data_IF_597848478007
#
_entry.id   IF_597848478007
#
_cell.length_a   1.000
_cell.length_b   1.000
_cell.length_c   1.000
_cell.angle_alpha   90.00
_cell.angle_beta   90.00
_cell.angle_gamma   90.00
#
_symmetry.space_group_name_H-M   'P 1'
#
loop_
_entity.id
_entity.type
_entity.pdbx_description
1 polymer ?
#
# COMPACT_ATOMS: atom_id res chain seq x y z
N UNK A 1 6.53 36.60 -0.73
CA UNK A 1 7.34 35.78 -1.74
C UNK A 1 8.52 35.76 -0.51
N UNK A 2 8.77 36.51 0.62
CA UNK A 2 10.30 35.98 1.27
C UNK A 2 9.88 34.84 2.31
N UNK A 3 8.52 34.26 3.00
CA UNK A 3 8.22 33.57 3.11
C UNK A 3 8.53 32.23 2.50
N UNK A 4 7.83 31.77 1.57
CA UNK A 4 8.34 30.66 0.52
C UNK A 4 10.04 30.68 -0.07
N UNK A 5 10.59 31.44 0.15
CA UNK A 5 12.28 31.01 -0.38
C UNK A 5 12.98 30.25 0.39
N UNK A 6 12.60 30.81 1.85
CA UNK A 6 13.52 30.76 2.77
C UNK A 6 13.10 29.14 3.43
N UNK A 7 11.53 29.03 2.75
CA UNK A 7 10.84 27.82 3.27
C UNK A 7 11.59 26.10 2.80
N UNK A 8 11.89 26.83 1.32
CA UNK A 8 12.05 25.86 0.20
C UNK A 8 13.50 25.69 0.16
N UNK A 9 14.32 26.70 0.86
CA UNK A 9 16.54 26.37 1.19
C UNK A 9 16.30 25.37 2.29
N UNK A 10 15.33 25.47 3.71
CA UNK A 10 15.10 24.70 4.68
C UNK A 10 15.22 23.55 4.23
N UNK A 11 14.27 23.01 3.30
CA UNK A 11 13.34 21.37 2.83
C UNK A 11 14.72 21.27 1.84
N UNK A 12 15.32 21.58 1.26
CA UNK A 12 16.46 21.14 0.01
C UNK A 12 17.80 20.85 0.96
N UNK A 13 17.59 21.40 2.14
CA UNK A 13 19.17 21.37 2.96
C UNK A 13 18.48 19.48 3.72
N UNK A 14 17.23 19.88 4.18
CA UNK A 14 17.15 18.87 4.99
C UNK A 14 16.85 17.46 4.23
N UNK A 15 16.40 17.45 2.45
CA UNK A 15 15.99 16.34 1.63
C UNK A 15 17.92 15.64 1.33
N UNK A 16 18.58 16.86 1.67
CA UNK A 16 20.47 16.65 0.99
C UNK A 16 20.62 16.10 2.23
N UNK A 17 20.35 16.55 3.05
CA UNK A 17 21.15 16.04 4.45
C UNK A 17 21.05 14.50 4.84
N UNK A 18 19.21 13.88 4.86
CA UNK A 18 18.39 12.53 4.92
C UNK A 18 18.72 11.90 3.48
N UNK A 19 19.60 12.25 2.63
CA UNK A 19 19.15 11.51 1.45
C UNK A 19 19.16 10.51 1.35
N UNK A 20 20.33 9.34 1.53
CA UNK A 20 20.51 7.99 2.16
C UNK A 20 19.41 7.17 2.54
N UNK A 21 18.84 8.11 3.81
CA UNK A 21 17.66 7.49 4.41
C UNK A 21 16.03 7.10 3.92
N UNK A 22 16.27 8.94 3.34
CA UNK A 22 15.05 8.45 1.95
C UNK A 22 15.12 7.88 0.96
N UNK A 23 16.13 7.91 0.42
CA UNK A 23 16.41 6.84 -0.75
C UNK A 23 15.96 5.62 -0.52
N UNK A 24 16.64 5.05 0.23
CA UNK A 24 16.53 3.31 0.91
C UNK A 24 15.00 3.56 1.54
N UNK A 25 14.22 4.00 2.29
CA UNK A 25 13.00 3.67 2.12
C UNK A 25 12.22 3.79 0.94
N UNK A 26 12.41 4.76 -0.18
CA UNK A 26 11.89 4.50 -1.36
C UNK A 26 11.96 3.35 -1.67
N UNK A 27 13.22 3.05 -2.15
CA UNK A 27 13.92 2.07 -2.54
C UNK A 27 12.53 0.61 -2.37
N UNK A 28 12.56 0.80 -0.49
CA UNK A 28 11.63 -0.05 -0.17
C UNK A 28 10.46 0.01 -0.94
N UNK A 29 9.47 1.41 -0.68
CA UNK A 29 8.08 1.53 -0.87
C UNK A 29 7.86 1.17 -2.12
N UNK A 30 9.04 1.04 -3.40
CA UNK A 30 8.84 1.09 -4.86
C UNK A 30 9.15 0.13 -5.34
N UNK A 31 9.37 -0.99 -4.34
CA UNK A 31 9.74 -2.62 -5.15
C UNK A 31 8.80 -3.11 -5.71
N UNK A 32 9.31 -3.59 -6.95
CA UNK A 32 8.07 -4.15 -8.17
C UNK A 32 8.45 -5.49 -8.51
N UNK A 33 9.36 -5.96 -7.65
CA UNK A 33 9.86 -7.85 -8.49
C UNK A 33 9.95 -8.67 -7.62
N UNK A 34 10.59 -9.62 -7.88
CA UNK A 34 10.60 -10.85 -6.66
C UNK A 34 11.62 -11.37 -7.15
N UNK A 35 12.09 -10.69 -7.45
CA UNK A 35 13.87 -11.12 -8.00
C UNK A 35 14.82 -10.80 -6.93
N UNK A 36 15.51 -12.03 -5.73
CA UNK A 36 15.78 -12.27 -5.13
C UNK A 36 17.50 -11.32 -5.09
N UNK A 37 17.53 -10.78 -6.00
CA UNK A 37 18.94 -10.52 -6.13
C UNK A 37 18.53 -8.87 -5.77
N UNK A 38 17.83 -8.16 -6.33
CA UNK A 38 17.13 -6.75 -6.06
C UNK A 38 16.59 -6.47 -4.68
N UNK A 39 16.21 -7.53 -4.09
CA UNK A 39 15.92 -8.06 -2.48
C UNK A 39 16.85 -7.99 -2.13
N UNK A 40 17.66 -8.34 -2.23
CA UNK A 40 19.02 -8.71 -1.37
C UNK A 40 19.37 -7.34 -1.30
N UNK A 41 19.31 -6.30 -2.97
CA UNK A 41 20.26 -4.80 -2.68
C UNK A 41 19.12 -3.97 -1.91
N UNK A 42 18.22 -4.03 -1.23
CA UNK A 42 17.48 -2.91 -0.90
C UNK A 42 17.83 -3.57 1.00
N UNK A 43 18.07 -5.01 1.32
CA UNK A 43 18.13 -5.83 2.21
C UNK A 43 19.69 -4.71 2.97
N UNK A 44 20.66 -4.67 1.73
CA UNK A 44 21.90 -4.51 1.98
C UNK A 44 21.99 -2.88 2.72
N UNK A 45 20.82 -2.15 1.58
CA UNK A 45 20.63 -0.82 1.78
C UNK A 45 19.97 -0.24 3.41
N UNK A 46 19.40 -1.43 3.73
CA UNK A 46 18.42 -0.80 4.89
C UNK A 46 19.59 -1.36 5.98
N UNK A 47 20.28 -1.83 5.68
CA UNK A 47 21.28 -2.34 6.85
C UNK A 47 22.03 -1.22 7.02
N UNK A 48 22.88 -1.28 6.08
CA UNK A 48 23.83 0.01 5.85
C UNK A 48 23.37 1.41 6.20
N UNK A 49 22.29 1.81 5.65
CA UNK A 49 22.16 3.03 5.95
C UNK A 49 20.86 3.52 6.98
N UNK A 50 20.25 2.41 7.71
CA UNK A 50 19.50 2.69 8.99
C UNK A 50 19.54 1.81 9.84
N UNK A 51 20.53 0.33 9.88
CA UNK A 51 20.28 0.04 11.05
C UNK A 51 21.94 0.14 11.78
N UNK A 52 22.69 -0.27 11.34
CA UNK A 52 24.25 0.29 11.37
C UNK A 52 24.34 1.58 11.67
N UNK A 53 23.67 2.73 11.27
CA UNK A 53 23.99 3.73 11.86
C UNK A 53 22.85 4.35 13.12
N UNK A 54 22.47 3.26 13.18
CA UNK A 54 21.41 3.71 14.34
C UNK A 54 20.20 4.32 14.58
N UNK A 55 19.80 4.58 13.28
CA UNK A 55 18.63 5.30 13.03
C UNK A 55 17.47 4.82 13.49
N UNK A 56 17.68 3.63 12.57
CA UNK A 56 16.49 2.35 13.04
C UNK A 56 16.55 1.08 13.61
N UNK A 57 15.74 0.65 14.80
CA UNK A 57 16.04 -0.84 15.35
C UNK A 57 15.40 -1.85 14.45
N UNK A 58 15.72 -3.02 13.74
CA UNK A 58 15.41 -3.85 13.26
C UNK A 58 13.73 -4.50 13.37
N UNK A 59 13.50 -4.25 14.31
CA UNK A 59 11.71 -4.46 14.97
C UNK A 59 11.36 -3.14 14.35
N UNK A 60 12.04 -1.97 14.49
CA UNK A 60 11.16 -1.19 13.35
C UNK A 60 11.53 -1.30 11.89
N UNK A 61 12.25 -1.63 11.53
CA UNK A 61 12.57 -2.05 10.54
C UNK A 61 11.48 -2.78 9.61
N UNK A 62 10.77 -3.95 10.50
CA UNK A 62 10.33 -5.13 10.33
C UNK A 62 9.16 -4.30 10.15
N UNK A 63 8.79 -3.61 11.06
CA UNK A 63 7.31 -2.53 10.87
C UNK A 63 7.42 -1.74 9.62
N UNK A 64 8.28 -1.10 9.60
CA UNK A 64 7.93 -0.27 8.09
C UNK A 64 7.82 -1.13 6.89
N UNK A 65 8.64 -2.22 6.66
CA UNK A 65 8.37 -3.03 5.48
C UNK A 65 6.94 -3.63 5.65
N UNK A 66 6.37 -4.24 6.63
CA UNK A 66 5.08 -4.87 6.49
C UNK A 66 4.11 -3.44 6.03
N UNK A 67 4.40 -2.08 6.46
CA UNK A 67 3.47 -1.04 6.67
C UNK A 67 3.77 -1.31 4.71
N UNK A 68 5.20 -1.13 4.05
CA UNK A 68 5.10 -0.92 2.70
C UNK A 68 4.52 -1.92 1.81
N UNK A 69 4.34 -3.12 2.24
CA UNK A 69 3.81 -4.29 1.51
C UNK A 69 2.30 -4.17 1.74
N UNK A 70 1.91 -3.46 2.57
CA UNK A 70 0.28 -2.23 2.51
C UNK A 70 -0.19 -1.94 1.78
N UNK A 71 0.75 -1.04 1.01
CA UNK A 71 0.94 -0.24 -0.23
C UNK A 71 0.51 -1.23 -1.51
N UNK A 72 1.32 -2.08 -1.33
CA UNK A 72 1.83 -2.84 -2.27
C UNK A 72 2.06 -4.26 -2.60
N UNK A 73 1.02 -4.78 -2.60
CA UNK A 73 0.35 -6.07 -1.75
C UNK A 73 0.97 -7.11 -2.87
N UNK A 74 0.90 -6.52 -4.42
CA UNK A 74 1.30 -7.64 -5.64
C UNK A 74 2.70 -8.04 -5.17
N UNK A 75 3.62 -7.61 -4.39
CA UNK A 75 4.81 -7.72 -4.35
C UNK A 75 5.27 -8.38 -2.77
N UNK A 76 3.83 -8.87 -1.92
CA UNK A 76 4.13 -9.73 -0.50
C UNK A 76 5.05 -10.54 -0.40
N UNK A 77 4.99 -11.51 -1.51
CA UNK A 77 6.49 -12.07 -1.46
C UNK A 77 7.76 -11.62 -1.29
N UNK A 78 8.18 -10.34 -1.86
CA UNK A 78 9.28 -10.01 -1.82
C UNK A 78 9.75 -9.12 -0.24
N UNK A 79 8.77 -8.78 0.21
CA UNK A 79 8.58 -7.78 1.49
C UNK A 79 8.19 -9.11 2.56
N UNK A 80 7.76 -10.34 2.63
CA UNK A 80 8.02 -11.32 3.58
C UNK A 80 9.25 -11.74 3.24
N UNK A 81 9.94 -11.84 2.61
CA UNK A 81 11.27 -12.31 2.40
C UNK A 81 12.30 -11.60 3.11
N UNK A 82 12.01 -10.55 2.86
CA UNK A 82 13.33 -9.07 3.25
C UNK A 82 12.65 -8.88 5.04
N UNK A 83 11.61 -8.81 5.27
CA UNK A 83 11.15 -8.84 7.16
C UNK A 83 11.91 -10.32 7.58
N UNK A 84 11.71 -11.48 6.71
CA UNK A 84 12.40 -12.51 7.77
C UNK A 84 13.82 -12.75 7.41
N UNK A 85 14.61 -12.22 6.43
CA UNK A 85 15.69 -12.31 6.62
C UNK A 85 16.54 -11.17 7.53
N UNK A 86 15.57 -10.21 8.11
CA UNK A 86 15.93 -8.95 9.20
C UNK A 86 15.58 -9.43 10.16
N UNK A 87 14.43 -10.37 10.33
CA UNK A 87 14.43 -11.67 11.36
C UNK A 87 15.12 -12.49 11.77
N UNK A 88 15.42 -13.30 10.81
CA UNK A 88 16.83 -14.43 11.36
C UNK A 88 18.03 -13.90 11.64
N UNK A 89 18.45 -12.36 11.09
CA UNK A 89 19.36 -12.06 11.31
C UNK A 89 19.66 -11.43 12.90
N UNK A 90 18.73 -10.44 13.45
CA UNK A 90 18.36 -9.97 14.56
C UNK A 90 18.32 -10.45 15.61
N UNK A 91 16.86 -11.41 15.34
CA UNK A 91 15.72 -11.90 16.30
C UNK A 91 15.36 -10.71 16.92
N UNK A 92 14.50 -9.44 16.31
CA UNK A 92 13.87 -8.85 17.19
C UNK A 92 12.83 -8.92 17.83
N UNK A 93 11.93 -8.81 19.27
CA UNK A 93 11.37 -9.32 20.12
C UNK A 93 10.24 -8.23 19.84
N UNK A 94 9.27 -8.28 20.27
CA UNK A 94 7.76 -7.34 20.71
C UNK A 94 7.94 -6.62 20.22
N UNK A 95 8.02 -7.16 18.40
CA UNK A 95 7.17 -6.06 17.31
C UNK A 95 5.52 -5.43 17.70
N UNK A 96 5.79 -4.31 17.87
CA UNK A 96 4.06 -3.68 17.66
C UNK A 96 3.91 -2.98 16.58
N UNK A 97 1.77 -3.13 16.32
CA UNK A 97 1.43 -2.27 15.47
C UNK A 97 2.05 -3.01 13.65
N UNK A 98 2.47 -4.15 13.91
CA UNK A 98 2.40 -4.88 12.81
C UNK A 98 0.72 -4.83 12.08
N UNK A 99 0.76 -4.41 10.80
CA UNK A 99 -0.84 -5.52 10.18
C UNK A 99 -0.93 -6.56 10.13
N UNK A 100 -2.37 -6.93 10.13
CA UNK A 100 -2.42 -8.03 10.97
C UNK A 100 -2.55 -8.76 9.21
N UNK A 101 -2.89 -8.06 8.25
CA UNK A 101 -2.58 -8.59 6.91
C UNK A 101 -1.22 -9.37 6.58
N UNK A 102 -0.28 -8.60 6.87
CA UNK A 102 1.23 -8.81 7.23
C UNK A 102 1.27 -10.34 7.96
N UNK A 103 1.04 -9.70 8.78
CA UNK A 103 1.31 -11.46 9.88
C UNK A 103 0.70 -12.32 9.29
N UNK A 104 -0.73 -11.98 8.86
CA UNK A 104 -1.35 -13.57 9.05
C UNK A 104 -0.83 -14.21 7.71
N UNK A 105 0.27 -13.53 6.53
CA UNK A 105 0.38 -14.20 5.90
C UNK A 105 1.84 -14.84 6.12
N UNK A 106 2.72 -13.98 6.67
CA UNK A 106 4.23 -14.61 7.49
C UNK A 106 3.55 -15.92 7.81
N UNK A 107 2.94 -15.82 9.05
CA UNK A 107 2.29 -17.18 9.90
C UNK A 107 1.84 -18.14 8.91
N UNK A 108 1.24 -18.00 7.81
CA UNK A 108 0.73 -19.09 7.22
C UNK A 108 1.86 -19.26 6.41
N UNK A 109 2.86 -18.84 6.20
CA UNK A 109 4.24 -19.09 5.25
C UNK A 109 4.99 -20.22 6.16
N UNK A 110 5.66 -19.42 7.10
CA UNK A 110 6.76 -19.06 8.33
C UNK A 110 6.21 -19.99 9.39
N UNK A 111 5.15 -19.63 9.97
CA UNK A 111 4.70 -20.18 11.03
C UNK A 111 5.25 -19.17 12.03
N UNK A 112 5.37 -17.65 11.89
CA UNK A 112 5.81 -16.62 12.59
C UNK A 112 4.46 -15.57 13.05
N UNK A 113 4.39 -14.85 14.42
CA UNK A 113 3.69 -13.75 14.24
C UNK A 113 4.46 -12.70 14.93
N UNK A 114 4.77 -11.77 14.26
CA UNK A 114 5.76 -10.85 14.39
C UNK A 114 4.58 -9.67 16.12
N UNK A 115 3.56 -9.48 15.60
CA UNK A 115 2.69 -8.90 16.57
C UNK A 115 1.93 -9.69 17.31
N UNK A 116 2.07 -10.06 18.43
CA UNK A 116 1.43 -10.81 19.50
C UNK A 116 -0.64 -10.34 19.53
N UNK A 117 -0.72 -9.42 19.54
CA UNK A 117 -2.01 -8.37 19.55
C UNK A 117 -2.65 -9.12 18.45
N UNK A 118 -2.24 -9.44 17.15
CA UNK A 118 -2.51 -10.10 15.70
C UNK A 118 -2.96 -11.25 15.98
N UNK A 119 -2.10 -12.26 17.04
CA UNK A 119 -2.51 -13.91 17.22
C UNK A 119 -4.00 -14.25 16.88
N UNK A 120 -4.82 -13.76 18.26
CA UNK A 120 -6.54 -13.78 17.85
C UNK A 120 -7.40 -13.42 16.63
N UNK A 121 -6.88 -12.67 15.79
CA UNK A 121 -7.53 -11.85 14.64
C UNK A 121 -6.71 -12.63 13.27
N UNK A 122 -6.29 -13.25 13.24
CA UNK A 122 -4.76 -14.01 12.42
C UNK A 122 -5.99 -15.51 12.09
N UNK A 123 -6.01 -16.16 13.78
CA UNK A 123 -7.12 -17.84 13.56
C UNK A 123 -8.65 -17.64 13.50
N UNK A 124 -9.10 -16.38 12.95
CA UNK A 124 -10.48 -15.70 12.85
C UNK A 124 -10.44 -15.56 10.94
N UNK A 125 -9.11 -15.04 10.84
CA UNK A 125 -9.44 -14.59 9.43
C UNK A 125 -9.30 -15.50 8.57
N UNK A 126 -10.20 -15.57 7.43
CA UNK A 126 -10.89 -16.45 6.51
C UNK A 126 -10.21 -15.23 5.15
N UNK A 127 -9.14 -16.20 3.88
CA UNK A 127 -9.44 -15.40 2.92
C UNK A 127 -9.78 -15.12 2.13
N UNK A 128 -10.41 -14.17 1.13
CA UNK A 128 -11.42 -14.43 0.33
C UNK A 128 -11.01 -14.41 -1.28
N UNK A 129 -11.47 -15.00 -2.03
CA UNK A 129 -11.16 -14.98 -3.35
C UNK A 129 -11.41 -14.13 -3.98
N UNK A 130 -12.29 -13.39 -3.73
CA UNK A 130 -12.50 -11.91 -4.46
C UNK A 130 -11.25 -10.32 -4.35
N UNK A 131 -10.90 -11.12 -3.14
CA UNK A 131 -10.13 -10.20 -2.30
C UNK A 131 -8.34 -10.80 -3.25
N UNK A 132 -8.40 -11.90 -3.33
CA UNK A 132 -6.89 -12.36 -4.28
C UNK A 132 -7.14 -11.70 -5.65
N UNK A 133 -8.54 -11.79 -6.23
CA UNK A 133 -8.97 -11.21 -7.48
C UNK A 133 -8.28 -10.05 -7.64
N UNK A 134 -8.14 -9.56 -6.42
CA UNK A 134 -8.19 -7.79 -6.49
C UNK A 134 -6.70 -7.51 -6.45
N UNK A 135 -5.63 -7.93 -5.69
CA UNK A 135 -4.61 -8.25 -5.11
C UNK A 135 -3.82 -8.45 -6.42
N UNK A 136 -3.96 -9.30 -7.17
CA UNK A 136 -3.34 -10.35 -8.29
C UNK A 136 -4.32 -9.34 -9.81
N UNK A 137 -4.98 -8.17 -9.58
CA UNK A 137 -5.93 -7.90 -10.67
C UNK A 137 -6.42 -8.57 -11.65
N UNK A 138 -6.72 -9.65 -11.33
CA UNK A 138 -7.26 -10.92 -11.93
C UNK A 138 -8.75 -10.53 -12.56
N UNK A 139 -8.90 -9.83 -13.74
CA UNK A 139 -10.27 -9.23 -13.81
C UNK A 139 -11.11 -10.96 -14.18
N UNK A 140 -10.99 -11.92 -14.73
CA UNK A 140 -11.58 -13.22 -15.02
C UNK A 140 -11.36 -13.94 -13.72
N UNK A 141 -10.67 -13.86 -12.91
CA UNK A 141 -11.45 -14.76 -11.43
C UNK A 141 -12.65 -13.63 -10.58
N UNK A 142 -12.15 -12.34 -10.68
CA UNK A 142 -13.24 -11.55 -10.36
C UNK A 142 -14.71 -11.66 -10.83
N UNK A 143 -14.52 -11.75 -12.42
CA UNK A 143 -15.95 -12.11 -13.20
C UNK A 143 -16.38 -13.10 -12.84
N UNK A 144 -16.11 -13.93 -12.66
CA UNK A 144 -16.57 -15.56 -12.34
C UNK A 144 -17.29 -15.34 -10.92
N UNK A 145 -16.68 -14.49 -10.27
CA UNK A 145 -16.87 -14.24 -8.51
C UNK A 145 -18.51 -13.54 -8.54
N UNK A 146 -18.19 -12.27 -9.51
CA UNK A 146 -19.24 -11.61 -9.45
C UNK A 146 -20.57 -11.96 -10.51
N UNK A 147 -20.32 -12.83 -11.30
CA UNK A 147 -21.06 -13.19 -12.00
C UNK A 147 -22.28 -14.47 -11.26
N UNK A 148 -22.02 -14.96 -9.99
CA UNK A 148 -22.01 -16.17 -9.14
C UNK A 148 -23.52 -15.71 -8.70
N UNK A 149 -24.91 -16.19 -8.83
CA UNK A 149 -26.19 -16.08 -8.55
C UNK A 149 -25.94 -16.12 -7.07
N UNK A 150 -26.24 -14.41 -6.48
CA UNK A 150 -25.72 -14.15 -5.18
C UNK A 150 -24.99 -13.89 -4.13
N UNK A 151 -24.12 -13.36 -5.31
CA UNK A 151 -23.09 -12.65 -4.86
C UNK A 151 -23.52 -11.03 -4.34
N UNK A 152 -23.35 -10.91 -3.03
CA UNK A 152 -23.42 -9.32 -2.20
C UNK A 152 -22.36 -8.66 -1.59
N UNK A 153 -22.07 -7.70 -2.53
CA UNK A 153 -20.92 -7.10 -2.49
C UNK A 153 -21.21 -6.26 -0.94
N UNK A 154 -22.03 -6.26 -0.09
CA UNK A 154 -21.87 -6.01 1.29
C UNK A 154 -21.19 -7.03 2.10
N UNK A 155 -21.42 -8.57 1.94
CA UNK A 155 -21.08 -9.64 2.79
C UNK A 155 -19.57 -9.99 2.81
N UNK A 156 -18.69 -9.26 1.17
CA UNK A 156 -17.66 -9.11 1.28
C UNK A 156 -16.92 -7.94 1.90
N UNK A 157 -17.14 -6.85 2.30
CA UNK A 157 -16.78 -6.03 2.76
C UNK A 157 -16.46 -6.22 4.44
N UNK A 158 -17.32 -6.99 5.31
CA UNK A 158 -17.02 -7.46 6.28
C UNK A 158 -15.61 -8.35 6.61
N UNK A 159 -15.38 -9.28 5.58
CA UNK A 159 -14.16 -9.56 6.07
C UNK A 159 -12.07 -9.14 5.43
N UNK A 160 -12.06 -8.05 5.08
CA UNK A 160 -10.62 -7.52 4.70
C UNK A 160 -10.28 -6.50 5.02
N UNK A 161 -9.47 -7.30 6.08
CA UNK A 161 -8.28 -6.14 6.62
C UNK A 161 -8.03 -4.74 7.34
N UNK A 162 -9.17 -4.04 6.94
CA UNK A 162 -9.20 -2.31 7.22
C UNK A 162 -10.65 -2.26 8.78
N UNK A 163 -9.97 -1.54 9.63
CA UNK A 163 -10.67 -1.11 10.87
C UNK A 163 -11.80 -0.35 10.42
N UNK A 164 -12.45 0.48 9.42
CA UNK A 164 -13.45 0.94 9.15
C UNK A 164 -14.65 0.82 8.38
N UNK A 165 -15.55 -0.68 9.05
CA UNK A 165 -16.32 -1.70 7.78
C UNK A 165 -17.64 -0.49 7.54
N UNK A 166 -17.85 0.89 7.25
CA UNK A 166 -19.06 1.10 7.01
C UNK A 166 -18.93 1.79 5.06
N UNK A 167 -19.40 1.12 4.19
CA UNK A 167 -20.56 1.20 2.69
C UNK A 167 -20.09 0.53 1.89
N UNK A 168 -21.23 0.15 0.90
CA UNK A 168 -21.18 -0.43 -0.19
C UNK A 168 -20.36 0.19 -1.50
N UNK A 169 -20.18 1.59 -0.98
CA UNK A 169 -18.97 1.88 -2.25
C UNK A 169 -17.31 1.16 -2.44
N UNK A 170 -17.59 0.32 -1.50
CA UNK A 170 -16.34 -0.25 -0.77
C UNK A 170 -15.33 -1.03 -2.12
N UNK A 171 -16.01 -1.79 -2.66
CA UNK A 171 -15.80 -3.31 -3.19
C UNK A 171 -14.76 -2.03 -4.73
N UNK A 172 -15.03 -1.03 -5.48
CA UNK A 172 -14.86 -0.06 -6.47
C UNK A 172 -13.67 0.47 -5.49
N UNK A 173 -13.81 1.42 -4.35
CA UNK A 173 -12.68 1.62 -3.67
C UNK A 173 -11.45 0.74 -3.46
N UNK A 174 -11.69 -0.35 -3.61
CA UNK A 174 -10.83 -1.07 -3.02
C UNK A 174 -10.22 -1.60 -3.95
N UNK A 175 -11.06 -1.86 -5.16
CA UNK A 175 -9.77 -1.96 -6.36
C UNK A 175 -9.08 -0.67 -6.54
N UNK A 176 -9.80 0.44 -6.32
CA UNK A 176 -8.90 1.97 -6.58
C UNK A 176 -7.51 1.83 -6.16
N UNK A 177 -7.63 1.27 -4.40
CA UNK A 177 -6.76 1.29 -3.40
C UNK A 177 -5.63 0.03 -3.89
N UNK A 178 -6.22 -0.82 -4.39
CA UNK A 178 -4.92 -1.64 -4.86
C UNK A 178 -4.56 -1.33 -6.05
N UNK A 179 -5.28 -0.51 -6.62
CA UNK A 179 -4.30 0.04 -8.10
C UNK A 179 -4.66 -1.42 -9.31
N UNK A 180 -6.03 -2.03 -9.05
CA UNK A 180 -6.13 -3.49 -9.79
C UNK A 180 -6.64 -2.66 -11.20
N UNK A 181 -6.28 -2.19 -12.17
CA UNK A 181 -6.62 -1.65 -13.35
C UNK A 181 -7.60 -2.43 -14.60
N UNK A 182 -7.49 -3.96 -13.97
CA UNK A 182 -8.27 -4.74 -15.15
C UNK A 182 -9.68 -5.12 -13.94
N UNK A 183 -9.43 -5.09 -12.86
CA UNK A 183 -10.65 -5.53 -12.02
C UNK A 183 -11.04 -3.83 -12.20
N UNK A 184 -10.53 -2.64 -11.83
CA UNK A 184 -11.31 -1.68 -12.45
C UNK A 184 -12.01 -1.69 -13.58
N UNK A 185 -11.49 -1.63 -15.12
CA UNK A 185 -12.34 -1.67 -15.89
C UNK A 185 -13.73 -2.31 -16.16
N UNK A 186 -13.16 -3.80 -15.41
CA UNK A 186 -14.61 -4.73 -15.10
C UNK A 186 -15.22 -4.34 -14.71
N UNK A 187 -15.37 -3.55 -13.27
CA UNK A 187 -16.59 -3.15 -12.44
C UNK A 187 -17.41 -1.91 -12.71
N UNK A 188 -16.36 -1.23 -14.06
CA UNK A 188 -17.35 0.37 -14.54
C UNK A 188 -18.08 -0.18 -15.66
N UNK A 189 -17.10 -1.25 -16.68
CA UNK A 189 -18.21 -1.89 -17.79
C UNK A 189 -19.41 -2.07 -17.33
N UNK A 190 -19.57 -3.01 -16.19
CA UNK A 190 -20.49 -4.12 -15.69
C UNK A 190 -21.78 -3.19 -14.83
N UNK A 191 -21.47 -2.31 -14.01
CA UNK A 191 -22.23 -1.37 -12.82
C UNK A 191 -22.16 -0.35 -13.02
N UNK A 192 -21.54 0.39 -13.57
CA UNK A 192 -21.47 1.75 -14.38
C UNK A 192 -21.86 2.43 -12.77
N UNK A 193 -20.76 2.12 -12.06
CA UNK A 193 -20.50 3.07 -10.70
C UNK A 193 -20.13 4.36 -10.51
N UNK A 194 -20.86 5.31 -9.46
CA UNK A 194 -20.42 6.39 -9.48
C UNK A 194 -19.22 6.14 -8.96
N UNK A 195 -18.13 7.24 -9.21
CA UNK A 195 -16.59 7.35 -8.73
C UNK A 195 -17.13 8.16 -7.83
N UNK A 196 -16.75 7.72 -6.52
CA UNK A 196 -16.27 8.66 -5.46
C UNK A 196 -15.20 9.39 -4.92
N UNK A 197 -14.90 10.34 -3.87
CA UNK A 197 -14.05 10.92 -3.50
C UNK A 197 -13.07 10.09 -3.19
N UNK A 198 -13.24 8.84 -2.22
CA UNK A 198 -12.60 8.09 -2.02
C UNK A 198 -11.94 7.17 -2.97
N UNK A 199 -12.73 6.61 -4.55
CA UNK A 199 -12.01 6.06 -5.20
C UNK A 199 -11.05 6.92 -5.57
N UNK A 200 -10.89 8.91 -5.43
CA UNK A 200 -9.81 9.51 -6.19
C UNK A 200 -8.80 9.16 -5.19
N UNK A 201 -8.69 9.58 -3.76
CA UNK A 201 -8.22 9.16 -3.00
C UNK A 201 -7.57 8.17 -2.42
N UNK A 202 -7.88 7.11 -3.22
CA UNK A 202 -7.12 5.51 -3.35
C UNK A 202 -6.07 5.38 -4.85
N UNK A 203 -6.49 5.99 -6.02
CA UNK A 203 -6.18 6.37 -7.16
C UNK A 203 -4.69 6.84 -7.07
N UNK A 204 -4.34 7.97 -5.92
CA UNK A 204 -3.53 8.31 -5.81
C UNK A 204 -2.76 7.79 -4.92
N UNK A 205 -3.42 7.05 -4.17
CA UNK A 205 -2.30 6.43 -2.76
C UNK A 205 -1.46 4.82 -3.83
N UNK A 206 -2.54 3.91 -4.96
CA UNK A 206 -2.08 3.35 -5.82
C UNK A 206 -1.15 3.83 -6.85
N UNK A 207 -1.17 5.20 -6.94
CA UNK A 207 -0.20 5.49 -7.85
C UNK A 207 -0.22 5.06 -9.19
N UNK A 208 -1.86 4.25 -9.93
CA UNK A 208 -1.80 4.03 -11.22
C UNK A 208 -2.38 4.98 -11.74
N UNK A 209 -2.12 5.52 -13.02
CA UNK A 209 -2.41 6.94 -14.00
C UNK A 209 -3.45 6.32 -14.25
N UNK A 210 -3.68 4.69 -14.84
CA UNK A 210 -5.60 4.83 -15.46
C UNK A 210 -6.36 5.16 -14.46
N UNK A 211 -5.95 4.35 -13.27
CA UNK A 211 -7.51 4.67 -12.01
C UNK A 211 -7.55 6.09 -11.81
N UNK A 212 -6.20 6.91 -12.20
CA UNK A 212 -6.05 8.10 -11.45
C UNK A 212 -6.96 8.93 -12.52
N UNK A 213 -6.61 9.03 -13.86
CA UNK A 213 -7.31 9.86 -14.64
C UNK A 213 -8.98 9.56 -15.22
N UNK A 214 -9.16 8.60 -14.44
CA UNK A 214 -10.48 8.31 -14.81
C UNK A 214 -11.43 8.71 -13.48
N UNK A 215 -10.54 8.82 -12.18
CA UNK A 215 -11.40 9.61 -11.16
C UNK A 215 -11.48 10.85 -11.24
N UNK A 216 -10.22 11.23 -11.82
CA UNK A 216 -10.33 13.39 -11.84
C UNK A 216 -11.27 13.38 -13.45
N UNK A 217 -11.99 12.76 -13.80
CA UNK A 217 -13.38 12.96 -14.63
C UNK A 217 -14.36 13.40 -13.91
N UNK A 218 -14.36 12.81 -12.57
CA UNK A 218 -15.97 13.40 -12.34
C UNK A 218 -15.45 13.66 -10.33
N UNK A 219 -14.29 13.50 -10.16
CA UNK A 219 -13.93 13.90 -8.82
C UNK A 219 -12.92 15.08 -8.79
N UNK A 220 -12.70 15.75 -8.13
CA UNK A 220 -12.25 17.09 -7.61
C UNK A 220 -10.75 16.75 -6.14
N UNK A 221 -9.98 16.98 -6.69
CA UNK A 221 -8.57 16.86 -5.95
C UNK A 221 -8.67 17.62 -4.04
N UNK A 222 -8.52 17.18 -3.50
CA UNK A 222 -8.90 17.70 -2.15
C UNK A 222 -7.51 17.83 -1.19
N UNK A 223 -7.13 18.33 0.02
CA UNK A 223 -5.82 18.04 0.94
C UNK A 223 -6.01 16.21 1.35
N UNK A 224 -6.59 15.54 1.28
CA UNK A 224 -6.76 14.12 1.45
C UNK A 224 -5.94 13.23 0.39
N UNK A 225 -6.07 13.91 -1.03
CA UNK A 225 -5.01 12.99 -2.07
C UNK A 225 -3.83 12.73 -1.14
N UNK A 226 -3.11 14.08 -1.25
CA UNK A 226 -2.12 14.34 -1.16
C UNK A 226 -1.44 13.75 0.33
N UNK A 227 -2.16 13.29 1.21
CA UNK A 227 -1.93 12.42 2.78
C UNK A 227 -1.75 10.97 1.99
N UNK A 228 -2.55 10.48 1.05
CA UNK A 228 -2.58 9.44 0.05
C UNK A 228 -0.99 9.08 -0.32
N UNK A 229 -0.68 9.75 -1.13
CA UNK A 229 0.27 10.13 -1.90
C UNK A 229 1.86 10.00 -1.05
N UNK A 230 1.67 11.02 0.05
CA UNK A 230 2.70 11.02 0.59
C UNK A 230 3.04 9.56 1.49
N UNK A 231 2.06 9.25 1.92
CA UNK A 231 1.89 7.89 3.04
C UNK A 231 2.49 6.48 2.04
N UNK A 232 2.26 6.55 0.54
CA UNK A 232 2.81 5.54 -0.35
C UNK A 232 4.01 5.85 -1.02
N UNK A 233 4.71 7.19 -0.76
CA UNK A 233 5.95 7.09 -1.36
C UNK A 233 6.15 7.65 -2.66
N UNK A 234 4.86 7.98 -2.90
CA UNK A 234 4.25 8.13 -4.85
C UNK A 234 3.92 10.01 -4.88
N UNK A 235 5.24 10.15 -4.42
CA UNK A 235 4.99 11.66 -4.26
C UNK A 235 5.73 12.65 -5.37
N UNK A 236 5.59 11.70 -6.67
CA UNK A 236 5.58 12.54 -8.10
C UNK A 236 4.23 13.71 -8.53
N UNK A 237 3.71 12.17 -7.91
CA UNK A 237 1.87 13.23 -8.27
C UNK A 237 1.04 13.98 -7.23
N UNK A 238 2.39 14.36 -6.54
CA UNK A 238 1.95 16.16 -5.93
C UNK A 238 2.69 16.70 -6.62
N UNK A 239 2.21 17.93 -6.98
CA UNK A 239 2.02 19.15 -7.77
C UNK A 239 1.87 19.03 -9.52
N UNK A 240 1.24 17.52 -10.04
CA UNK A 240 0.91 17.11 -11.03
C UNK A 240 -0.21 18.05 -11.53
N UNK A 241 -0.25 19.20 -12.82
CA UNK A 241 -0.40 19.95 -13.50
C UNK A 241 -2.04 19.85 -13.94
N UNK A 242 -2.79 18.82 -14.34
CA UNK A 242 -4.00 18.18 -14.38
C UNK A 242 -4.86 18.26 -12.63
N UNK A 243 -4.00 18.10 -11.49
CA UNK A 243 -4.78 18.27 -10.17
C UNK A 243 -4.32 19.79 -9.73
N UNK A 244 -3.94 20.44 -10.35
CA UNK A 244 -3.78 22.35 -10.10
C UNK A 244 -4.89 22.87 -10.92
N UNK A 245 -4.98 22.56 -12.23
CA UNK A 245 -6.20 22.52 -13.10
C UNK A 245 -7.63 22.30 -12.72
N UNK A 246 -7.36 20.74 -11.85
CA UNK A 246 -9.05 20.68 -11.58
C UNK A 246 -9.18 21.22 -10.32
N UNK A 247 -8.29 22.56 -9.75
CA UNK A 247 -8.70 22.85 -8.49
C UNK A 247 -8.84 24.48 -8.28
N UNK A 248 -9.30 24.86 -9.99
CA UNK A 248 -9.22 26.29 -10.79
C UNK A 248 -10.89 26.11 -11.18
#
# INVERSE_FOLDING_TARGET
MLVTAKSTKQYDELMTQYKDYIDTIDSLYKLNTNEEEKISDIYSKIKANLIETNIITPSRVIKIISNACCYNSRFKQSYISLAIKFFNEYHPTSIVKVPIYFDYFVFKEHGIIFSEKNKYKISTYKESELYKAIIEDDAKLMSSIIDNEGFDSRKFIKSILNPNPLLPGFLFELVCYHGAVNCFKLLITKYHPRISQFCLEYSFRSGIPDIMNECLKYQTPDYRYMMHAVKSHNIDFIGCPKVCLAQT
#
